data_IF_928629371177
#
_entry.id   IF_928629371177
#
_cell.length_a   1.000
_cell.length_b   1.000
_cell.length_c   1.000
_cell.angle_alpha   90.00
_cell.angle_beta   90.00
_cell.angle_gamma   90.00
#
_symmetry.space_group_name_H-M   'P 1'
#
loop_
_entity.id
_entity.type
_entity.pdbx_description
1 polymer ?
#
# COMPACT_ATOMS: atom_id res chain seq x y z
N UNK A 1 -16.55 11.17 19.36
CA UNK A 1 -16.32 12.21 17.76
C UNK A 1 -15.44 11.23 17.14
N UNK A 2 -16.35 10.29 16.08
CA UNK A 2 -15.73 9.50 15.10
C UNK A 2 -14.88 10.18 14.24
N UNK A 3 -13.53 10.17 14.44
CA UNK A 3 -13.00 10.53 12.82
C UNK A 3 -13.37 9.70 12.09
N UNK A 4 -13.92 10.02 10.99
CA UNK A 4 -14.02 9.83 9.66
C UNK A 4 -12.70 9.72 8.96
N UNK A 5 -11.99 8.73 9.08
CA UNK A 5 -10.45 8.60 8.57
C UNK A 5 -11.07 8.42 6.97
N UNK A 6 -10.48 9.45 5.80
CA UNK A 6 -11.29 9.58 4.38
C UNK A 6 -9.84 8.45 3.99
N UNK A 7 -9.70 7.13 3.82
CA UNK A 7 -8.58 6.45 3.20
C UNK A 7 -9.11 6.79 1.82
N UNK A 8 -8.81 7.48 0.76
CA UNK A 8 -9.06 7.88 -0.60
C UNK A 8 -8.64 6.06 -1.05
N UNK A 9 -8.96 6.07 -1.74
CA UNK A 9 -9.23 4.54 -2.49
C UNK A 9 -7.84 4.42 -2.96
N UNK A 10 -7.12 3.17 -2.82
CA UNK A 10 -5.55 2.78 -3.21
C UNK A 10 -5.61 2.55 -4.40
N UNK A 11 -5.27 3.95 -5.50
CA UNK A 11 -5.06 3.61 -6.99
C UNK A 11 -3.30 3.13 -7.28
N UNK A 12 -3.16 2.25 -7.29
CA UNK A 12 -1.24 1.97 -6.95
C UNK A 12 -0.67 2.89 -6.88
N UNK A 13 -0.61 3.90 -6.18
CA UNK A 13 0.06 5.14 -6.21
C UNK A 13 0.32 5.19 -4.52
N UNK A 14 1.45 5.60 -4.16
CA UNK A 14 2.01 6.21 -3.14
C UNK A 14 1.44 4.61 -1.79
N UNK A 15 1.98 3.38 -2.10
CA UNK A 15 1.31 2.31 -1.67
C UNK A 15 1.93 2.13 0.10
N UNK A 16 3.51 3.04 0.35
CA UNK A 16 3.54 2.97 1.61
C UNK A 16 2.60 3.75 2.52
N UNK A 17 2.42 5.10 2.00
CA UNK A 17 1.12 5.44 3.03
C UNK A 17 -0.56 5.56 3.00
N UNK A 18 -0.48 4.30 1.69
CA UNK A 18 -2.21 3.87 2.06
C UNK A 18 -1.84 2.82 3.01
N UNK A 19 -0.72 1.64 3.13
CA UNK A 19 -0.19 0.47 4.20
C UNK A 19 -0.20 1.55 5.34
N UNK A 20 0.19 2.22 5.41
CA UNK A 20 -0.13 2.93 7.15
C UNK A 20 -1.23 3.58 7.28
N UNK A 21 -2.20 4.26 6.60
CA UNK A 21 -3.07 4.55 6.67
C UNK A 21 -4.30 3.29 7.39
N UNK A 22 -3.99 2.23 6.38
CA UNK A 22 -4.66 1.05 6.58
C UNK A 22 -4.42 0.45 7.74
N UNK A 23 -3.06 0.38 8.47
CA UNK A 23 -2.94 -0.80 9.61
C UNK A 23 -3.78 0.54 10.27
N UNK A 24 -3.75 1.62 10.72
CA UNK A 24 -4.29 2.82 11.30
C UNK A 24 -5.77 2.61 11.42
N UNK A 25 -6.53 1.95 10.44
CA UNK A 25 -7.68 1.70 10.36
C UNK A 25 -7.87 0.53 11.06
N UNK A 26 -7.30 -0.72 10.74
CA UNK A 26 -7.67 -1.82 11.33
C UNK A 26 -7.37 -1.98 12.97
N UNK A 27 -6.09 -1.33 13.52
CA UNK A 27 -6.35 -0.96 14.61
C UNK A 27 -7.49 -0.22 15.44
N UNK A 28 -7.87 0.84 15.05
CA UNK A 28 -9.18 1.22 15.25
C UNK A 28 -10.32 0.29 15.35
N UNK A 29 -10.17 -0.22 14.34
CA UNK A 29 -11.79 -1.58 13.99
C UNK A 29 -11.25 -3.28 15.21
N UNK A 30 -10.00 -3.21 15.55
CA UNK A 30 -9.51 -4.16 16.51
C UNK A 30 -9.45 -5.44 15.86
N UNK A 31 -8.76 -5.03 14.38
CA UNK A 31 -8.90 -6.21 13.40
C UNK A 31 -7.30 -6.48 13.25
N UNK A 32 -6.59 -5.48 13.37
CA UNK A 32 -5.11 -6.10 13.42
C UNK A 32 -4.37 -6.99 12.73
N UNK A 33 -4.94 -7.76 13.83
CA UNK A 33 -4.39 -9.17 13.77
C UNK A 33 -4.77 -10.09 12.91
N UNK A 34 -6.20 -9.87 12.05
CA UNK A 34 -6.15 -10.78 10.83
C UNK A 34 -5.06 -10.77 9.52
N UNK A 35 -4.52 -9.21 9.83
CA UNK A 35 -3.40 -9.83 8.69
C UNK A 35 -2.13 -9.98 9.02
N UNK A 36 -2.06 -10.56 10.06
CA UNK A 36 -1.16 -11.25 10.83
C UNK A 36 -1.23 -12.65 10.23
N UNK A 37 -0.30 -13.51 10.88
CA UNK A 37 -0.44 -15.04 11.42
C UNK A 37 -0.90 -14.92 12.69
N UNK A 38 -2.74 -16.12 12.38
CA UNK A 38 -3.74 -16.43 13.74
C UNK A 38 -2.52 -17.03 14.33
N UNK A 39 -2.99 -16.27 15.88
CA UNK A 39 -1.77 -16.71 17.30
C UNK A 39 -2.23 -18.68 16.88
N UNK A 40 -1.69 -19.61 17.73
CA UNK A 40 -2.24 -20.80 18.08
C UNK A 40 -3.10 -20.90 18.84
N UNK A 41 -2.93 -20.22 19.86
CA UNK A 41 -3.80 -19.62 21.17
C UNK A 41 -5.25 -19.17 21.19
N UNK A 42 -5.40 -18.97 20.06
CA UNK A 42 -6.55 -18.62 19.99
C UNK A 42 -7.60 -19.23 19.40
N UNK A 43 -8.52 -20.02 20.56
CA UNK A 43 -9.21 -20.77 20.32
C UNK A 43 -10.71 -20.99 19.91
N UNK A 44 -11.29 -19.86 19.58
CA UNK A 44 -12.66 -19.41 19.21
C UNK A 44 -12.52 -18.93 17.71
N UNK A 45 -12.61 -19.59 17.38
CA UNK A 45 -12.74 -20.12 15.58
C UNK A 45 -14.10 -18.64 14.89
N UNK A 46 -14.99 -18.43 15.74
CA UNK A 46 -16.29 -17.77 15.51
C UNK A 46 -15.55 -16.63 15.40
N UNK A 47 -15.11 -15.95 16.51
CA UNK A 47 -14.57 -14.94 16.91
C UNK A 47 -13.28 -14.81 15.83
N UNK A 48 -12.45 -15.31 15.62
CA UNK A 48 -11.48 -15.09 14.55
C UNK A 48 -12.48 -15.05 13.32
N UNK A 49 -13.31 -15.53 12.79
CA UNK A 49 -13.72 -15.52 11.43
C UNK A 49 -14.36 -13.81 11.39
N UNK A 50 -14.86 -13.37 12.45
CA UNK A 50 -15.49 -11.96 12.64
C UNK A 50 -14.33 -10.97 12.46
N UNK A 51 -13.47 -11.33 12.88
CA UNK A 51 -12.04 -10.14 12.71
C UNK A 51 -11.91 -10.23 11.53
N UNK A 52 -11.52 -11.32 11.02
CA UNK A 52 -11.14 -11.33 9.50
C UNK A 52 -12.31 -10.95 8.53
N UNK A 53 -13.44 -11.33 8.52
CA UNK A 53 -14.55 -10.75 7.53
C UNK A 53 -14.16 -9.47 7.19
N UNK A 54 -14.25 -8.61 9.23
CA UNK A 54 -14.45 -7.38 9.29
C UNK A 54 -12.93 -6.79 8.77
N UNK A 55 -11.83 -7.44 8.56
CA UNK A 55 -10.73 -6.97 7.88
C UNK A 55 -10.42 -6.89 7.07
N UNK A 56 -10.93 -7.69 5.76
CA UNK A 56 -11.73 -8.25 5.05
C UNK A 56 -12.32 -6.89 3.79
N UNK A 57 -13.63 -6.69 4.79
CA UNK A 57 -14.42 -5.42 4.24
C UNK A 57 -13.51 -4.47 4.30
N UNK A 58 -13.01 -3.75 5.68
CA UNK A 58 -12.13 -2.61 5.79
C UNK A 58 -11.12 -2.16 4.15
N UNK A 59 -10.56 -3.89 4.28
CA UNK A 59 -9.47 -3.82 2.77
C UNK A 59 -10.26 -3.91 1.84
N UNK A 60 -11.22 -3.97 1.54
CA UNK A 60 -11.87 -4.01 0.29
C UNK A 60 -12.92 -2.19 -0.02
N UNK A 61 -13.07 -1.69 1.12
CA UNK A 61 -13.68 -0.40 1.24
C UNK A 61 -12.27 0.21 0.64
N UNK A 62 -10.73 0.23 1.05
CA UNK A 62 -9.76 1.15 1.02
C UNK A 62 -8.83 1.11 -0.34
N UNK A 63 -9.57 -0.15 -1.41
CA UNK A 63 -9.14 -0.12 -2.72
C UNK A 63 -9.95 0.10 -3.80
N UNK A 64 -9.24 0.33 -4.98
CA UNK A 64 -9.50 1.42 -6.23
C UNK A 64 -10.40 -0.15 -6.94
N UNK A 65 -11.29 -0.05 -7.68
CA UNK A 65 -12.04 -1.00 -8.17
C UNK A 65 -10.68 -1.84 -9.38
N UNK A 66 -9.40 -1.35 -9.96
CA UNK A 66 -8.56 -2.16 -10.67
C UNK A 66 -7.74 -3.05 -9.76
N UNK A 67 -8.14 -2.23 -8.70
CA UNK A 67 -6.66 -3.23 -7.66
C UNK A 67 -8.04 -4.67 -7.04
N UNK A 68 -9.43 -4.15 -6.40
CA UNK A 68 -10.24 -4.97 -6.08
C UNK A 68 -10.21 -6.30 -7.47
N UNK A 69 -9.90 -6.14 -8.92
CA UNK A 69 -10.10 -7.40 -9.80
C UNK A 69 -8.70 -8.18 -8.86
N UNK A 70 -7.89 -7.96 -8.94
CA UNK A 70 -6.47 -8.44 -8.64
C UNK A 70 -6.64 -9.00 -6.74
N UNK A 71 -7.55 -9.34 -6.12
CA UNK A 71 -7.55 -9.91 -4.61
C UNK A 71 -8.74 -10.58 -4.76
N UNK A 72 -9.72 -10.57 -5.86
CA UNK A 72 -11.42 -11.58 -5.63
C UNK A 72 -10.78 -12.82 -5.28
N UNK A 73 -10.24 -13.34 -5.88
CA UNK A 73 -9.46 -14.78 -5.33
C UNK A 73 -9.46 -15.17 -4.19
N UNK A 74 -8.80 -14.00 -3.01
CA UNK A 74 -8.15 -14.21 -2.00
C UNK A 74 -9.22 -14.39 -0.99
N UNK A 75 -9.40 -15.35 0.04
CA UNK A 75 -10.36 -15.59 0.69
C UNK A 75 -10.21 -15.20 2.24
N UNK A 76 -8.74 -14.38 2.88
CA UNK A 76 -8.73 -14.00 3.75
C UNK A 76 -8.17 -12.52 4.23
N UNK A 77 -8.37 -11.99 5.33
CA UNK A 77 -6.94 -10.63 5.67
C UNK A 77 -6.29 -10.91 4.99
N UNK A 78 -5.55 -11.49 5.90
CA UNK A 78 -4.37 -11.96 5.29
C UNK A 78 -3.73 -12.50 3.79
N UNK A 79 -4.25 -12.67 3.02
CA UNK A 79 -4.33 -13.23 1.96
C UNK A 79 -4.25 -12.30 1.09
N UNK A 80 -4.89 -11.19 1.12
CA UNK A 80 -5.12 -9.63 0.69
C UNK A 80 -4.05 -9.43 0.84
N UNK A 81 -3.44 -8.96 2.27
CA UNK A 81 -2.60 -8.02 2.62
C UNK A 81 -0.80 -8.63 2.23
N UNK A 82 -1.08 -9.57 2.32
CA UNK A 82 0.23 -10.40 1.57
C UNK A 82 0.44 -10.28 0.01
N UNK A 83 -0.65 -10.33 -0.69
CA UNK A 83 -0.70 -10.16 -2.16
C UNK A 83 -0.09 -8.70 -2.28
N UNK A 84 -0.68 -7.87 -1.70
CA UNK A 84 -0.81 -6.55 -2.02
C UNK A 84 0.63 -5.83 -1.44
N UNK A 85 0.97 -6.56 -0.43
CA UNK A 85 2.45 -6.26 -0.05
C UNK A 85 3.44 -6.59 -0.97
N UNK A 86 3.21 -7.92 -1.53
CA UNK A 86 4.42 -8.32 -2.44
C UNK A 86 3.92 -8.21 -3.75
N UNK A 87 2.78 -7.31 -3.62
CA UNK A 87 2.60 -6.67 -5.57
C UNK A 87 3.51 -5.19 -5.32
N UNK A 88 2.86 -4.66 -4.84
CA UNK A 88 3.13 -3.02 -4.34
C UNK A 88 4.43 -2.79 -3.51
N UNK A 89 5.27 -3.40 -2.66
CA UNK A 89 6.32 -3.30 -2.29
C UNK A 89 7.39 -3.17 -2.50
N UNK A 90 7.38 -4.83 -3.43
CA UNK A 90 8.55 -4.54 -4.63
C UNK A 90 8.60 -3.51 -5.69
N UNK A 91 7.28 -3.33 -6.43
CA UNK A 91 7.35 -2.24 -7.71
C UNK A 91 7.71 -0.54 -7.01
N UNK A 92 7.32 -0.40 -5.28
CA UNK A 92 8.02 1.02 -4.75
C UNK A 92 9.30 0.95 -4.36
N UNK A 93 9.91 -0.31 -4.03
CA UNK A 93 11.49 -0.46 -3.34
C UNK A 93 12.36 -0.26 -4.88
N UNK A 94 11.67 -0.98 -5.97
CA UNK A 94 12.28 -1.20 -7.35
C UNK A 94 12.33 0.39 -7.99
N UNK A 95 11.02 0.95 -7.81
CA UNK A 95 11.12 2.63 -8.36
C UNK A 95 12.08 3.39 -7.52
N UNK A 96 11.82 3.45 -6.24
CA UNK A 96 12.96 4.08 -5.46
C UNK A 96 14.37 3.99 -5.07
N UNK A 97 14.76 2.27 -6.03
CA UNK A 97 16.47 2.27 -6.49
C UNK A 97 16.78 3.42 -7.71
N UNK A 98 15.64 2.75 -8.43
CA UNK A 98 15.66 3.46 -10.21
C UNK A 98 15.53 5.12 -10.12
N UNK A 99 14.71 5.55 -9.56
CA UNK A 99 15.02 6.98 -9.25
C UNK A 99 15.93 7.85 -8.24
N UNK A 100 16.31 6.86 -7.74
CA UNK A 100 17.76 6.94 -6.77
C UNK A 100 19.17 7.00 -7.80
N UNK A 101 19.00 6.23 -8.34
CA UNK A 101 19.96 5.53 -10.11
C UNK A 101 20.41 6.59 -10.61
N UNK A 102 18.94 7.09 -11.60
CA UNK A 102 18.66 8.21 -12.28
C UNK A 102 19.16 9.68 -12.05
N UNK A 103 18.61 9.67 -10.96
CA UNK A 103 19.49 11.01 -10.34
C UNK A 103 20.86 10.81 -10.21
N UNK A 104 21.73 10.22 -9.52
CA UNK A 104 22.86 10.01 -9.39
C UNK A 104 23.51 10.01 -10.84
N UNK A 105 23.24 9.37 -11.85
CA UNK A 105 23.49 9.24 -13.48
C UNK A 105 23.28 10.67 -14.03
N UNK A 106 22.38 11.84 -13.28
CA UNK A 106 21.92 13.12 -14.16
C UNK A 106 23.34 13.91 -13.78
N UNK A 107 23.57 13.76 -15.16
CA UNK A 107 24.61 14.69 -15.42
C UNK A 107 24.03 15.67 -16.53
N UNK A 108 24.60 16.89 -16.00
CA UNK A 108 24.36 17.64 -17.48
C UNK A 108 25.49 17.97 -18.38
N UNK A 109 24.79 17.89 -19.64
CA UNK A 109 25.70 17.76 -20.56
C UNK A 109 26.13 19.46 -20.94
N UNK A 110 27.36 19.62 -21.69
CA UNK A 110 27.52 21.03 -21.71
C UNK A 110 26.72 21.53 -23.00
N UNK A 111 26.02 20.92 -23.60
CA UNK A 111 24.90 21.39 -24.89
C UNK A 111 23.76 21.30 -24.48
N UNK A 112 23.67 21.14 -23.07
CA UNK A 112 21.84 21.39 -22.33
C UNK A 112 21.80 22.02 -21.44
N UNK A 113 20.53 22.70 -22.31
CA UNK A 113 20.40 24.49 -21.08
C UNK A 113 19.72 24.03 -19.92
N UNK A 114 20.20 24.81 -19.01
CA UNK A 114 19.91 24.51 -17.21
C UNK A 114 18.89 24.72 -17.30
N UNK A 115 17.71 24.99 -18.28
CA UNK A 115 16.15 24.73 -17.70
C UNK A 115 15.59 23.66 -17.86
N UNK A 116 16.40 22.84 -19.24
CA UNK A 116 15.93 21.66 -19.25
C UNK A 116 16.34 20.90 -18.63
N UNK A 117 17.73 20.69 -17.64
CA UNK A 117 18.11 20.03 -16.85
C UNK A 117 17.37 20.28 -15.57
N UNK A 118 16.85 21.33 -15.29
CA UNK A 118 15.97 21.54 -13.74
C UNK A 118 14.50 21.26 -13.77
N UNK A 119 14.00 21.46 -15.63
CA UNK A 119 12.45 20.36 -15.50
C UNK A 119 12.95 18.98 -15.45
N UNK A 120 13.60 18.25 -16.24
CA UNK A 120 14.08 17.23 -15.97
C UNK A 120 14.25 16.76 -14.20
N UNK A 121 14.92 17.62 -13.29
CA UNK A 121 15.33 17.40 -11.88
C UNK A 121 13.44 17.40 -11.60
N UNK A 122 13.06 18.40 -11.99
CA UNK A 122 11.65 18.84 -11.02
C UNK A 122 10.79 17.33 -11.31
N UNK A 123 10.68 17.20 -12.57
CA UNK A 123 9.95 16.08 -12.68
C UNK A 123 10.24 14.76 -12.12
N UNK A 124 11.35 14.36 -11.75
CA UNK A 124 11.99 13.24 -11.25
C UNK A 124 11.58 13.10 -9.60
N UNK A 125 11.78 14.35 -9.17
CA UNK A 125 11.25 14.77 -7.66
C UNK A 125 9.92 14.78 -7.35
N UNK A 126 9.08 14.89 -8.07
CA UNK A 126 7.74 15.27 -8.07
C UNK A 126 6.93 13.84 -8.25
#
# INVERSE_FOLDING_TARGET
MTTKMDIGKFDQTKFLLWKLKMKELLIKDNCLEAINTRPQEFTNDEKWKRIDELAIFDLHLSLSDDVLSGVEEKTSAKEIWDHLTKMYNEKSLHNKIFLKRKLHTLRMSESTLVIEHINTLTSLCS
#
